data_IF_835747248484
#
_entry.id   IF_835747248484
#
_cell.length_a   1.000
_cell.length_b   1.000
_cell.length_c   1.000
_cell.angle_alpha   90.00
_cell.angle_beta   90.00
_cell.angle_gamma   90.00
#
_symmetry.space_group_name_H-M   'P 1'
#
loop_
_entity.id
_entity.type
_entity.pdbx_description
1 polymer ?
2 polymer ?
3 non-polymer ?
4 non-polymer ?
#
# COMPACT_ATOMS: atom_id res chain seq x y z
N UNK A 1 -28.97 -4.39 12.37
CA UNK A 1 -28.27 -3.81 13.56
C UNK A 1 -26.76 -4.12 13.46
N UNK A 2 -25.96 -3.75 14.43
CA UNK A 2 -24.47 -4.05 14.36
C UNK A 2 -24.13 -5.54 14.31
N UNK A 3 -24.06 -6.02 13.11
CA UNK A 3 -23.71 -7.49 12.89
C UNK A 3 -22.20 -7.54 12.51
N UNK A 4 -21.56 -8.68 12.59
CA UNK A 4 -20.07 -8.73 12.22
C UNK A 4 -19.71 -9.43 10.91
N UNK A 5 -19.05 -8.69 10.06
CA UNK A 5 -18.61 -9.21 8.72
C UNK A 5 -17.11 -9.56 8.88
N UNK A 6 -16.91 -10.83 9.11
CA UNK A 6 -15.54 -11.43 9.30
C UNK A 6 -14.63 -11.41 8.04
N UNK A 7 -14.28 -10.22 7.62
CA UNK A 7 -13.40 -9.90 6.42
C UNK A 7 -12.33 -10.98 6.07
N UNK A 8 -12.78 -12.11 5.62
CA UNK A 8 -11.87 -13.26 5.24
C UNK A 8 -12.15 -14.39 6.24
N UNK A 9 -13.39 -14.80 6.25
CA UNK A 9 -13.94 -15.90 7.16
C UNK A 9 -12.99 -16.64 8.14
N UNK A 10 -12.33 -15.85 8.93
CA UNK A 10 -11.33 -16.26 9.99
C UNK A 10 -10.56 -17.63 9.84
N UNK A 11 -11.24 -18.73 9.79
CA UNK A 11 -10.53 -20.06 9.63
C UNK A 11 -10.90 -20.65 8.22
N UNK A 12 -11.29 -19.78 7.35
CA UNK A 12 -11.69 -20.16 5.94
C UNK A 12 -10.81 -19.59 4.82
N UNK A 13 -11.22 -18.49 4.26
CA UNK A 13 -10.41 -17.86 3.15
C UNK A 13 -10.56 -16.31 3.11
N UNK A 14 -9.96 -15.65 2.16
CA UNK A 14 -10.10 -14.15 2.06
C UNK A 14 -11.50 -13.74 1.51
N UNK A 15 -12.54 -14.32 2.04
CA UNK A 15 -13.94 -14.00 1.58
C UNK A 15 -14.90 -13.30 2.57
N UNK A 16 -15.95 -12.80 1.96
CA UNK A 16 -17.06 -12.07 2.67
C UNK A 16 -18.33 -12.94 2.88
N UNK A 17 -18.27 -13.84 3.82
CA UNK A 17 -19.46 -14.73 4.11
C UNK A 17 -20.36 -14.13 5.24
N UNK A 18 -21.68 -14.27 5.15
CA UNK A 18 -22.48 -14.75 3.98
C UNK A 18 -22.87 -13.68 2.90
N UNK A 19 -21.92 -13.29 2.09
CA UNK A 19 -22.01 -12.28 0.96
C UNK A 19 -23.25 -11.36 0.76
N UNK A 20 -24.42 -11.93 0.86
CA UNK A 20 -25.69 -11.14 0.67
C UNK A 20 -26.41 -10.85 2.02
N UNK A 21 -25.87 -9.97 2.81
CA UNK A 21 -26.55 -9.65 4.12
C UNK A 21 -27.84 -8.82 3.84
N UNK A 22 -28.98 -9.40 4.05
CA UNK A 22 -30.27 -8.65 3.80
C UNK A 22 -30.62 -7.87 5.09
N UNK A 23 -29.99 -6.73 5.22
CA UNK A 23 -30.22 -5.86 6.42
C UNK A 23 -31.49 -5.03 6.31
N UNK A 24 -31.69 -4.23 7.32
CA UNK A 24 -32.88 -3.35 7.33
C UNK A 24 -32.41 -1.87 7.12
N UNK A 25 -33.29 -0.95 6.83
CA UNK A 25 -32.89 0.50 6.73
C UNK A 25 -32.11 1.11 7.95
N UNK A 26 -30.83 0.83 8.07
CA UNK A 26 -30.04 1.41 9.24
C UNK A 26 -28.84 0.60 9.71
N UNK A 27 -29.08 -0.66 9.93
CA UNK A 27 -28.08 -1.67 10.39
C UNK A 27 -26.53 -1.33 10.52
N UNK A 28 -26.14 -0.91 11.70
CA UNK A 28 -24.69 -0.53 12.08
C UNK A 28 -23.60 -1.62 12.06
N UNK A 29 -23.76 -2.47 11.10
CA UNK A 29 -22.86 -3.64 10.84
C UNK A 29 -21.38 -3.19 10.75
N UNK A 30 -20.54 -4.08 11.18
CA UNK A 30 -19.08 -3.83 11.18
C UNK A 30 -18.26 -4.75 10.23
N UNK A 31 -17.14 -4.22 9.85
CA UNK A 31 -16.18 -4.91 8.95
C UNK A 31 -14.99 -5.29 9.88
N UNK A 32 -14.80 -6.58 10.09
CA UNK A 32 -13.73 -7.16 10.98
C UNK A 32 -12.41 -7.72 10.37
N UNK A 33 -11.34 -7.03 10.65
CA UNK A 33 -9.97 -7.44 10.15
C UNK A 33 -9.44 -8.65 10.96
N UNK A 34 -9.84 -9.82 10.54
CA UNK A 34 -9.42 -11.10 11.23
C UNK A 34 -8.01 -11.69 10.92
N UNK A 35 -7.62 -11.75 9.68
CA UNK A 35 -6.29 -12.28 9.22
C UNK A 35 -5.87 -11.54 7.92
N UNK A 36 -4.84 -12.03 7.26
CA UNK A 36 -4.33 -11.42 5.98
C UNK A 36 -4.86 -9.98 5.59
N UNK A 37 -4.41 -9.01 6.37
CA UNK A 37 -5.00 -7.64 6.41
C UNK A 37 -4.25 -6.58 5.53
N UNK A 38 -4.76 -5.36 5.47
CA UNK A 38 -6.07 -4.90 6.04
C UNK A 38 -7.27 -4.95 5.06
N UNK A 39 -8.45 -4.85 5.60
CA UNK A 39 -9.70 -4.90 4.76
C UNK A 39 -10.64 -3.62 4.79
N UNK A 40 -10.46 -2.61 3.97
CA UNK A 40 -11.38 -1.40 4.04
C UNK A 40 -12.40 -1.43 2.89
N UNK A 41 -13.64 -1.08 3.12
CA UNK A 41 -14.59 -1.11 1.96
C UNK A 41 -15.29 0.16 1.47
N UNK A 42 -14.98 0.50 0.25
CA UNK A 42 -15.64 1.73 -0.31
C UNK A 42 -17.06 1.21 -0.63
N UNK A 43 -17.98 2.09 -0.87
CA UNK A 43 -19.37 1.64 -1.19
C UNK A 43 -19.81 1.90 -2.63
N UNK A 44 -20.34 0.87 -3.20
CA UNK A 44 -20.81 0.97 -4.59
C UNK A 44 -21.79 2.05 -5.10
N UNK A 45 -21.14 3.07 -5.58
CA UNK A 45 -21.83 4.24 -6.17
C UNK A 45 -21.93 3.81 -7.71
N UNK A 46 -21.52 2.57 -7.93
CA UNK A 46 -21.48 1.85 -9.23
C UNK A 46 -22.44 0.61 -9.27
N UNK A 47 -22.17 -0.39 -8.46
CA UNK A 47 -23.01 -1.65 -8.39
C UNK A 47 -24.26 -1.68 -7.45
N UNK A 48 -25.28 -0.91 -7.73
CA UNK A 48 -26.52 -0.90 -6.86
C UNK A 48 -27.72 0.03 -7.28
N UNK A 49 -28.96 -0.32 -6.95
CA UNK A 49 -30.16 0.59 -7.13
C UNK A 49 -29.93 2.06 -6.72
N UNK A 50 -29.56 2.29 -5.50
CA UNK A 50 -29.31 3.68 -5.03
C UNK A 50 -27.80 3.86 -4.90
N UNK A 51 -27.21 3.82 -6.05
CA UNK A 51 -25.74 3.97 -6.19
C UNK A 51 -25.39 5.48 -6.05
N UNK A 52 -25.85 6.02 -4.96
CA UNK A 52 -25.67 7.47 -4.60
C UNK A 52 -24.83 7.81 -3.33
N UNK A 53 -23.61 7.36 -3.24
CA UNK A 53 -22.72 7.64 -2.02
C UNK A 53 -23.06 8.93 -1.18
N UNK A 54 -23.24 10.04 -1.81
CA UNK A 54 -23.57 11.31 -1.07
C UNK A 54 -24.60 11.03 0.09
N UNK A 55 -25.46 10.07 -0.10
CA UNK A 55 -26.49 9.66 0.92
C UNK A 55 -25.94 9.66 2.36
N UNK A 56 -24.67 9.41 2.42
CA UNK A 56 -23.93 9.37 3.70
C UNK A 56 -22.40 9.38 3.66
N UNK A 57 -21.86 8.89 2.58
CA UNK A 57 -20.35 8.76 2.33
C UNK A 57 -19.81 7.75 3.38
N UNK A 58 -20.02 7.96 4.65
CA UNK A 58 -19.58 7.03 5.77
C UNK A 58 -19.86 5.58 5.29
N UNK A 59 -20.87 5.51 4.45
CA UNK A 59 -21.34 4.22 3.81
C UNK A 59 -19.97 3.69 3.16
N UNK A 60 -19.45 4.38 2.18
CA UNK A 60 -18.15 4.06 1.47
C UNK A 60 -16.91 4.33 2.35
N UNK A 61 -16.39 3.30 2.95
CA UNK A 61 -15.18 3.43 3.83
C UNK A 61 -13.90 3.21 2.94
N UNK A 62 -12.73 3.14 3.52
CA UNK A 62 -11.42 2.94 2.77
C UNK A 62 -10.17 3.52 3.46
N UNK A 63 -9.04 2.95 3.14
CA UNK A 63 -7.65 3.29 3.63
C UNK A 63 -6.92 2.39 4.67
N UNK A 64 -6.62 1.20 4.26
CA UNK A 64 -5.90 0.17 5.11
C UNK A 64 -6.23 0.04 6.65
N UNK A 65 -7.26 -0.70 6.96
CA UNK A 65 -7.68 -0.93 8.39
C UNK A 65 -6.68 -1.81 9.16
N UNK A 66 -5.62 -1.21 9.63
CA UNK A 66 -4.57 -1.97 10.40
C UNK A 66 -5.02 -2.21 11.88
N UNK A 67 -6.09 -2.92 11.91
CA UNK A 67 -6.83 -3.36 13.15
C UNK A 67 -6.77 -4.88 13.40
N UNK A 68 -5.60 -5.43 13.69
CA UNK A 68 -5.42 -6.91 13.90
C UNK A 68 -6.40 -7.55 14.94
N UNK A 69 -7.59 -7.84 14.51
CA UNK A 69 -8.64 -8.46 15.42
C UNK A 69 -9.80 -7.52 15.75
N UNK A 70 -9.82 -6.37 15.11
CA UNK A 70 -10.90 -5.36 15.35
C UNK A 70 -11.70 -4.90 14.09
N UNK A 71 -12.87 -4.43 14.40
CA UNK A 71 -13.83 -3.93 13.36
C UNK A 71 -14.26 -2.46 13.36
N UNK A 72 -14.66 -2.03 12.20
CA UNK A 72 -15.15 -0.60 12.01
C UNK A 72 -16.65 -0.68 11.62
N UNK A 73 -17.48 0.26 11.98
CA UNK A 73 -18.95 0.17 11.59
C UNK A 73 -19.51 1.17 10.58
N UNK A 74 -20.40 0.68 9.77
CA UNK A 74 -21.06 1.52 8.70
C UNK A 74 -22.59 1.62 8.84
N UNK A 75 -23.05 2.73 9.35
CA UNK A 75 -24.55 2.95 9.54
C UNK A 75 -25.23 3.69 8.38
N UNK A 76 -26.49 3.40 8.24
CA UNK A 76 -27.33 4.01 7.16
C UNK A 76 -28.34 5.03 7.76
N UNK A 77 -28.98 5.82 6.92
CA UNK A 77 -30.24 6.52 7.32
C UNK A 77 -31.43 5.53 7.44
N UNK A 78 -32.60 6.04 7.69
CA UNK A 78 -33.83 5.18 7.82
C UNK A 78 -34.54 5.17 6.44
N UNK A 79 -34.16 6.19 5.72
CA UNK A 79 -34.61 6.56 4.35
C UNK A 79 -33.85 5.66 3.30
N UNK A 80 -33.77 4.41 3.66
CA UNK A 80 -33.08 3.36 2.82
C UNK A 80 -34.05 2.27 2.27
N UNK A 81 -34.68 2.54 1.14
CA UNK A 81 -35.52 1.53 0.41
C UNK A 81 -34.64 0.54 -0.43
N UNK A 82 -35.31 -0.40 -1.07
CA UNK A 82 -34.69 -1.47 -1.95
C UNK A 82 -33.22 -1.15 -2.37
N UNK A 83 -32.33 -1.37 -1.45
CA UNK A 83 -30.88 -1.10 -1.71
C UNK A 83 -29.82 -2.16 -1.55
N UNK A 84 -29.06 -2.37 -2.58
CA UNK A 84 -27.97 -3.40 -2.56
C UNK A 84 -26.65 -2.63 -2.31
N UNK A 85 -26.57 -1.98 -1.20
CA UNK A 85 -25.33 -1.18 -0.84
C UNK A 85 -24.04 -2.07 -0.72
N UNK A 86 -23.52 -2.42 -1.86
CA UNK A 86 -22.29 -3.27 -1.99
C UNK A 86 -21.00 -2.66 -1.41
N UNK A 87 -20.26 -3.48 -0.71
CA UNK A 87 -18.98 -3.08 -0.08
C UNK A 87 -17.69 -3.80 -0.58
N UNK A 88 -16.73 -2.96 -0.75
CA UNK A 88 -15.32 -3.20 -1.23
C UNK A 88 -14.02 -3.66 -0.51
N UNK A 89 -13.60 -4.85 -0.18
CA UNK A 89 -12.24 -4.88 0.52
C UNK A 89 -11.03 -4.38 -0.36
N UNK A 90 -10.88 -3.09 -0.42
CA UNK A 90 -9.84 -2.28 -1.18
C UNK A 90 -8.52 -3.02 -1.62
N UNK A 91 -7.59 -3.35 -0.76
CA UNK A 91 -6.34 -4.10 -1.15
C UNK A 91 -6.58 -5.58 -1.61
N UNK A 92 -7.81 -6.01 -1.53
CA UNK A 92 -8.24 -7.39 -1.93
C UNK A 92 -9.32 -7.41 -3.07
N UNK A 93 -9.91 -6.27 -3.31
CA UNK A 93 -10.97 -6.03 -4.36
C UNK A 93 -10.99 -7.01 -5.59
N UNK A 94 -11.55 -8.17 -5.41
CA UNK A 94 -11.61 -9.20 -6.52
C UNK A 94 -11.44 -10.63 -6.01
N UNK A 95 -10.64 -10.78 -5.01
CA UNK A 95 -10.38 -12.13 -4.41
C UNK A 95 -11.57 -12.45 -3.45
N UNK A 96 -12.71 -12.63 -4.05
CA UNK A 96 -14.02 -12.94 -3.33
C UNK A 96 -14.27 -12.20 -2.00
N UNK A 97 -13.68 -11.05 -1.90
CA UNK A 97 -13.81 -10.19 -0.67
C UNK A 97 -14.68 -8.91 -0.90
N UNK A 98 -15.76 -9.17 -1.59
CA UNK A 98 -16.80 -8.15 -1.96
C UNK A 98 -18.18 -8.53 -1.34
N UNK A 99 -18.91 -7.61 -0.76
CA UNK A 99 -20.27 -7.99 -0.16
C UNK A 99 -21.43 -7.12 -0.66
N UNK A 100 -22.64 -7.60 -0.64
CA UNK A 100 -23.81 -6.77 -1.13
C UNK A 100 -24.91 -6.48 -0.06
N UNK A 101 -24.72 -5.49 0.78
CA UNK A 101 -25.79 -5.21 1.81
C UNK A 101 -27.11 -5.01 1.05
N UNK A 102 -28.08 -5.79 1.39
CA UNK A 102 -29.41 -5.70 0.72
C UNK A 102 -30.50 -5.21 1.68
N UNK A 103 -30.67 -3.92 1.75
CA UNK A 103 -31.71 -3.35 2.66
C UNK A 103 -33.06 -3.63 1.97
N UNK A 104 -33.75 -4.59 2.53
CA UNK A 104 -35.10 -5.05 2.05
C UNK A 104 -35.80 -4.12 0.99
N UNK A 105 -36.26 -3.01 1.50
CA UNK A 105 -36.95 -1.95 0.73
C UNK A 105 -38.28 -1.54 1.32
N UNK B 1 2.04 -0.64 -2.84
CA UNK B 1 1.83 -1.57 -1.73
C UNK B 1 2.60 -2.85 -1.95
N UNK B 2 3.01 -3.64 -0.92
CA UNK B 2 3.54 -4.97 -1.21
C UNK B 2 2.61 -5.80 -2.05
N UNK B 3 1.28 -5.69 -1.82
CA UNK B 3 0.33 -6.60 -2.47
C UNK B 3 0.40 -6.52 -3.98
N UNK B 4 0.58 -5.34 -4.62
CA UNK B 4 0.73 -5.33 -6.07
C UNK B 4 1.98 -6.10 -6.44
N UNK B 5 3.12 -5.84 -5.77
CA UNK B 5 4.33 -6.59 -6.10
C UNK B 5 4.05 -8.08 -6.02
N UNK B 6 3.32 -8.55 -4.98
CA UNK B 6 2.97 -9.97 -4.91
C UNK B 6 2.16 -10.35 -6.12
N UNK B 7 1.07 -9.60 -6.43
CA UNK B 7 0.17 -10.03 -7.49
C UNK B 7 0.84 -10.22 -8.82
N UNK B 8 1.90 -9.45 -9.17
CA UNK B 8 2.47 -9.53 -10.52
C UNK B 8 3.98 -9.68 -10.57
N UNK B 9 4.66 -10.16 -9.50
CA UNK B 9 6.04 -10.63 -9.66
C UNK B 9 6.35 -11.73 -8.66
N UNK B 10 5.60 -12.86 -8.52
CA UNK B 10 5.87 -13.79 -7.44
C UNK B 10 7.26 -14.38 -7.41
N UNK B 11 7.89 -14.60 -8.60
CA UNK B 11 9.23 -15.18 -8.63
C UNK B 11 10.29 -14.20 -9.09
N UNK B 12 9.99 -12.87 -9.18
CA UNK B 12 11.01 -11.92 -9.60
C UNK B 12 10.90 -10.65 -8.79
N UNK B 13 10.93 -10.68 -7.43
CA UNK B 13 10.93 -9.43 -6.69
C UNK B 13 12.32 -8.83 -6.70
N UNK B 14 13.41 -9.64 -6.77
CA UNK B 14 14.77 -9.10 -6.86
C UNK B 14 15.14 -9.25 -8.32
N UNK B 15 14.93 -8.19 -9.13
CA UNK B 15 15.17 -8.31 -10.57
C UNK B 15 16.59 -8.74 -10.81
N UNK B 16 17.00 -9.40 -11.93
CA UNK B 16 18.40 -9.79 -12.08
C UNK B 16 19.40 -8.66 -11.97
N UNK B 17 18.98 -7.38 -12.13
CA UNK B 17 19.91 -6.28 -11.88
C UNK B 17 20.23 -6.13 -10.40
N UNK B 18 19.63 -6.93 -9.47
CA UNK B 18 19.83 -6.70 -8.05
C UNK B 18 18.89 -5.62 -7.54
N UNK B 19 18.05 -4.99 -8.39
CA UNK B 19 17.14 -3.95 -7.90
C UNK B 19 15.83 -4.62 -7.55
N UNK B 20 15.03 -3.99 -6.66
CA UNK B 20 13.82 -4.64 -6.15
C UNK B 20 12.63 -4.00 -6.85
N UNK B 21 11.57 -4.77 -7.17
CA UNK B 21 10.51 -4.25 -8.05
C UNK B 21 9.87 -2.99 -7.51
N UNK B 22 9.81 -2.78 -6.18
CA UNK B 22 9.31 -1.51 -5.63
C UNK B 22 9.82 -0.35 -6.45
N UNK B 23 11.14 -0.34 -6.75
CA UNK B 23 11.74 0.77 -7.49
C UNK B 23 10.94 1.09 -8.73
N UNK B 24 10.47 0.07 -9.47
CA UNK B 24 9.70 0.30 -10.70
C UNK B 24 8.69 1.41 -10.54
N UNK B 25 7.95 1.44 -9.40
CA UNK B 25 6.88 2.43 -9.20
C UNK B 25 7.24 3.45 -8.14
N UNK B 26 7.76 3.03 -6.97
CA UNK B 26 8.25 4.00 -6.00
C UNK B 26 9.54 4.54 -6.58
N UNK B 27 9.52 5.68 -7.32
CA UNK B 27 10.68 6.10 -8.09
C UNK B 27 11.72 6.79 -7.23
N UNK B 28 11.35 7.75 -6.36
CA UNK B 28 12.39 8.48 -5.61
C UNK B 28 13.22 7.53 -4.78
N UNK B 29 14.48 7.90 -4.46
CA UNK B 29 15.38 7.00 -3.75
C UNK B 29 15.71 7.58 -2.38
N UNK B 30 15.52 6.83 -1.27
CA UNK B 30 15.89 7.34 0.06
C UNK B 30 16.52 6.22 0.86
N UNK B 31 17.31 6.43 1.97
CA UNK B 31 18.07 5.31 2.52
C UNK B 31 17.26 4.32 3.31
N UNK B 32 17.63 3.01 3.32
CA UNK B 32 17.01 2.03 4.20
C UNK B 32 18.15 1.40 4.97
N UNK B 33 18.02 1.07 6.28
CA UNK B 33 19.12 0.44 7.02
C UNK B 33 18.69 -0.95 7.41
N UNK B 34 19.64 -1.88 7.69
CA UNK B 34 19.25 -3.16 8.28
C UNK B 34 20.38 -3.68 9.15
N UNK B 35 20.14 -3.93 10.47
CA UNK B 35 21.16 -4.56 11.30
C UNK B 35 20.75 -6.01 11.40
N UNK B 36 21.73 -6.93 11.54
CA UNK B 36 21.42 -8.37 11.60
C UNK B 36 22.50 -8.96 12.49
N UNK B 37 22.30 -10.03 13.31
CA UNK B 37 23.39 -10.46 14.17
C UNK B 37 24.55 -10.95 13.33
N UNK B 38 25.78 -10.94 13.88
CA UNK B 38 26.93 -11.37 13.07
C UNK B 38 26.73 -12.83 12.73
N UNK B 39 26.28 -13.65 13.71
CA UNK B 39 26.14 -15.08 13.50
C UNK B 39 25.00 -15.65 14.29
N UNK B 40 24.49 -16.86 13.93
CA UNK B 40 23.38 -17.47 14.67
C UNK B 40 23.55 -18.97 14.69
N UNK B 41 22.97 -19.67 15.69
CA UNK B 41 23.11 -21.12 15.80
C UNK B 41 21.87 -21.77 15.23
N UNK B 42 21.89 -23.01 14.65
CA UNK B 42 20.66 -23.63 14.19
C UNK B 42 19.44 -23.54 15.08
N UNK B 43 18.23 -23.51 14.46
CA UNK B 43 17.00 -23.58 15.25
C UNK B 43 17.03 -22.63 16.43
N UNK B 44 17.26 -21.33 16.17
CA UNK B 44 17.12 -20.31 17.22
C UNK B 44 16.44 -19.12 16.59
N UNK B 45 15.66 -18.34 17.36
CA UNK B 45 15.01 -17.16 16.78
C UNK B 45 15.96 -16.00 16.90
N UNK B 46 16.02 -15.13 15.86
CA UNK B 46 16.82 -13.91 15.95
C UNK B 46 16.03 -12.81 15.30
N UNK B 47 16.51 -11.54 15.32
CA UNK B 47 15.72 -10.43 14.79
C UNK B 47 16.51 -9.75 13.68
N UNK B 48 15.94 -9.63 12.45
CA UNK B 48 16.54 -8.78 11.44
C UNK B 48 15.81 -7.46 11.58
N UNK B 49 16.43 -6.41 12.16
CA UNK B 49 15.72 -5.14 12.37
C UNK B 49 15.96 -4.28 11.15
N UNK B 50 14.90 -3.70 10.53
CA UNK B 50 15.05 -2.89 9.33
C UNK B 50 14.67 -1.48 9.72
N UNK B 51 15.36 -0.41 9.23
CA UNK B 51 14.92 0.96 9.51
C UNK B 51 14.58 1.65 8.22
N UNK B 52 13.56 2.53 8.23
CA UNK B 52 13.07 3.16 7.00
C UNK B 52 12.86 4.60 7.41
N UNK B 53 13.92 5.37 7.78
CA UNK B 53 13.70 6.65 8.42
C UNK B 53 13.32 7.72 7.44
N UNK B 54 12.71 8.82 7.94
CA UNK B 54 12.45 9.99 7.10
C UNK B 54 12.05 11.15 7.99
N UNK B 55 12.29 12.42 7.59
CA UNK B 55 11.93 13.54 8.46
C UNK B 55 10.43 13.46 8.72
N UNK B 56 9.99 13.11 9.94
CA UNK B 56 8.56 12.87 10.17
C UNK B 56 7.72 14.12 9.98
N UNK B 57 8.27 15.35 10.16
CA UNK B 57 7.45 16.54 9.97
C UNK B 57 6.90 16.64 8.55
N UNK B 58 7.52 16.01 7.53
CA UNK B 58 7.01 16.17 6.16
C UNK B 58 5.58 15.68 6.08
N UNK B 59 4.85 16.08 5.01
CA UNK B 59 3.53 15.50 4.75
C UNK B 59 3.46 15.20 3.26
N UNK B 60 2.58 14.25 2.85
CA UNK B 60 2.51 13.87 1.43
C UNK B 60 1.12 14.15 0.93
N UNK B 61 0.91 14.17 -0.41
CA UNK B 61 -0.42 14.37 -0.95
C UNK B 61 -1.11 13.02 -0.82
N UNK B 62 -2.30 12.91 -0.20
CA UNK B 62 -2.99 11.64 -0.15
C UNK B 62 -3.59 11.33 -1.50
N UNK B 63 -4.28 10.18 -1.69
CA UNK B 63 -4.90 9.94 -2.99
C UNK B 63 -5.91 11.03 -3.31
N UNK B 64 -6.65 11.56 -2.30
CA UNK B 64 -7.72 12.51 -2.58
C UNK B 64 -7.28 13.95 -2.73
N UNK B 65 -6.00 14.32 -2.53
CA UNK B 65 -5.58 15.72 -2.68
C UNK B 65 -5.20 16.32 -1.35
N UNK B 66 -5.92 15.96 -0.25
CA UNK B 66 -5.55 16.50 1.07
C UNK B 66 -4.14 16.08 1.42
N UNK B 67 -3.46 16.76 2.37
CA UNK B 67 -2.12 16.32 2.78
C UNK B 67 -2.21 15.49 4.03
N UNK B 68 -1.42 14.39 4.14
CA UNK B 68 -1.52 13.49 5.30
C UNK B 68 -0.13 12.92 5.58
N UNK B 69 0.17 12.38 6.78
CA UNK B 69 1.47 11.75 7.00
C UNK B 69 1.68 10.53 6.12
N UNK B 70 2.82 9.82 6.30
CA UNK B 70 3.18 8.71 5.41
C UNK B 70 2.90 7.37 6.06
N UNK B 71 2.82 6.29 5.25
CA UNK B 71 2.79 4.93 5.77
C UNK B 71 4.06 4.24 5.29
N UNK B 72 4.38 3.04 5.82
CA UNK B 72 5.63 2.37 5.52
C UNK B 72 5.36 0.92 5.19
N UNK B 73 6.24 0.28 4.37
CA UNK B 73 6.12 -1.15 4.11
C UNK B 73 7.46 -1.69 3.69
N UNK B 74 7.60 -3.02 3.47
CA UNK B 74 8.92 -3.56 3.15
C UNK B 74 8.87 -4.96 2.59
N UNK B 75 10.03 -5.43 2.08
CA UNK B 75 10.18 -6.83 1.68
C UNK B 75 11.50 -7.30 2.24
N UNK B 76 11.59 -8.49 2.88
CA UNK B 76 12.85 -8.95 3.44
C UNK B 76 13.12 -10.29 2.79
N UNK B 77 14.31 -10.50 2.19
CA UNK B 77 14.57 -11.71 1.41
C UNK B 77 15.55 -12.55 2.18
N UNK B 78 15.19 -13.78 2.60
CA UNK B 78 16.09 -14.59 3.41
C UNK B 78 16.55 -15.78 2.59
N UNK B 79 17.60 -16.56 2.93
CA UNK B 79 17.92 -17.73 2.11
C UNK B 79 16.87 -18.79 2.23
N UNK B 80 16.89 -19.84 1.39
CA UNK B 80 15.90 -20.90 1.54
C UNK B 80 16.16 -21.60 2.86
N UNK B 81 15.10 -22.15 3.53
CA UNK B 81 15.28 -22.74 4.85
C UNK B 81 14.90 -21.75 5.94
N UNK B 82 15.29 -20.47 5.81
CA UNK B 82 14.98 -19.48 6.85
C UNK B 82 13.53 -19.08 6.64
N UNK B 83 12.79 -18.66 7.70
CA UNK B 83 11.37 -18.36 7.54
C UNK B 83 10.82 -17.63 8.75
N UNK B 84 9.56 -17.13 8.70
CA UNK B 84 9.02 -16.37 9.83
C UNK B 84 9.04 -17.27 11.05
N UNK B 85 9.43 -16.79 12.25
CA UNK B 85 9.44 -17.67 13.42
C UNK B 85 8.03 -17.90 13.92
N UNK B 86 7.62 -19.11 14.40
CA UNK B 86 6.23 -19.27 14.83
C UNK B 86 5.99 -18.61 16.16
N UNK B 87 4.72 -18.49 16.60
CA UNK B 87 4.41 -17.71 17.80
C UNK B 87 5.02 -18.33 19.04
N UNK B 88 4.91 -19.66 19.22
CA UNK B 88 5.44 -20.27 20.44
C UNK B 88 6.91 -19.94 20.65
N UNK B 89 7.72 -19.80 19.57
CA UNK B 89 9.15 -19.54 19.74
C UNK B 89 9.47 -18.06 19.88
N UNK B 90 8.50 -17.11 19.76
CA UNK B 90 8.82 -15.69 19.90
C UNK B 90 8.72 -15.35 21.38
N UNK B 91 9.78 -15.02 22.17
CA UNK B 91 9.56 -14.76 23.59
C UNK B 91 8.84 -13.45 23.80
N UNK B 92 8.41 -13.17 25.05
CA UNK B 92 7.56 -12.00 25.30
C UNK B 92 8.31 -10.71 25.08
N UNK B 93 9.63 -10.65 25.40
CA UNK B 93 10.37 -9.40 25.19
C UNK B 93 10.33 -9.07 23.71
N UNK B 94 10.57 -10.08 22.84
CA UNK B 94 10.52 -9.84 21.39
C UNK B 94 9.09 -9.57 20.96
N UNK B 95 8.11 -10.25 21.59
CA UNK B 95 6.71 -10.12 21.15
C UNK B 95 6.26 -8.68 21.28
N UNK B 96 6.55 -8.01 22.41
CA UNK B 96 6.14 -6.60 22.54
C UNK B 96 6.87 -5.74 21.54
N UNK B 97 8.14 -6.02 21.18
CA UNK B 97 8.80 -5.19 20.17
C UNK B 97 8.03 -5.24 18.87
N UNK B 98 7.57 -6.43 18.42
CA UNK B 98 6.86 -6.48 17.13
C UNK B 98 5.50 -5.82 17.21
N UNK B 99 4.99 -5.38 18.39
CA UNK B 99 3.71 -4.70 18.40
C UNK B 99 2.64 -5.68 17.97
N UNK B 100 1.88 -5.39 16.89
CA UNK B 100 0.88 -6.33 16.41
C UNK B 100 0.88 -6.32 14.90
N UNK B 101 2.09 -6.43 14.29
CA UNK B 101 2.18 -6.43 12.83
C UNK B 101 1.79 -7.81 12.35
N UNK B 102 1.69 -8.04 11.01
CA UNK B 102 1.27 -9.35 10.51
C UNK B 102 2.11 -9.66 9.28
N UNK B 103 3.23 -10.42 9.44
CA UNK B 103 4.09 -10.69 8.30
C UNK B 103 3.37 -11.66 7.38
N UNK B 104 3.33 -11.43 6.05
CA UNK B 104 2.73 -12.40 5.12
C UNK B 104 3.88 -13.02 4.37
N UNK B 105 3.85 -14.28 3.88
CA UNK B 105 4.92 -14.71 3.00
C UNK B 105 4.67 -14.02 1.68
N UNK B 106 5.71 -13.82 0.84
CA UNK B 106 5.49 -13.18 -0.47
C UNK B 106 4.56 -14.05 -1.28
N UNK B 107 4.75 -15.39 -1.17
CA UNK B 107 3.85 -16.33 -1.83
C UNK B 107 3.80 -17.54 -0.93
N UNK B 108 2.70 -18.33 -0.90
CA UNK B 108 2.65 -19.46 0.04
C UNK B 108 3.90 -20.29 -0.12
N UNK B 109 4.36 -20.53 -1.37
CA UNK B 109 5.61 -21.29 -1.55
C UNK B 109 6.82 -20.54 -1.03
N UNK B 110 6.92 -19.20 -1.24
CA UNK B 110 8.12 -18.48 -0.82
C UNK B 110 8.04 -18.18 0.66
N UNK B 111 8.21 -19.20 1.54
CA UNK B 111 8.26 -18.92 2.97
C UNK B 111 9.43 -18.04 3.29
N UNK B 112 10.58 -18.20 2.58
CA UNK B 112 11.78 -17.43 2.90
C UNK B 112 11.68 -15.97 2.52
N UNK B 113 10.65 -15.48 1.80
CA UNK B 113 10.55 -14.05 1.51
C UNK B 113 9.36 -13.57 2.33
N UNK B 114 9.46 -12.45 3.07
CA UNK B 114 8.44 -12.10 4.06
C UNK B 114 8.16 -10.61 3.97
N UNK B 115 6.87 -10.17 3.88
CA UNK B 115 6.55 -8.77 3.59
C UNK B 115 5.73 -8.20 4.73
N UNK B 116 5.58 -6.86 4.77
CA UNK B 116 4.70 -6.22 5.76
C UNK B 116 4.34 -4.85 5.23
N UNK B 117 3.15 -4.30 5.55
CA UNK B 117 2.77 -2.98 5.04
C UNK B 117 1.45 -3.04 4.33
N UNK B 118 0.70 -1.93 4.13
CA UNK B 118 1.11 -0.62 4.62
C UNK B 118 0.81 -0.50 6.10
N UNK B 119 1.69 0.20 6.87
CA UNK B 119 1.43 0.45 8.29
C UNK B 119 1.84 1.88 8.59
N UNK B 120 1.30 2.62 9.59
CA UNK B 120 1.72 4.01 9.76
C UNK B 120 3.22 4.10 10.02
N UNK B 121 3.90 5.15 9.51
CA UNK B 121 5.35 5.25 9.66
C UNK B 121 5.71 5.75 11.04
N UNK B 122 4.96 6.74 11.58
CA UNK B 122 5.24 7.23 12.93
C UNK B 122 5.49 6.06 13.85
N UNK B 123 4.60 5.04 13.82
CA UNK B 123 4.75 3.89 14.71
C UNK B 123 5.84 2.97 14.20
N UNK B 124 5.89 2.66 12.88
CA UNK B 124 6.78 1.61 12.38
C UNK B 124 7.83 2.14 11.45
N UNK B 125 8.59 3.20 11.80
CA UNK B 125 9.74 3.53 10.95
C UNK B 125 10.65 2.33 11.02
N UNK B 126 11.00 1.86 12.26
CA UNK B 126 11.78 0.62 12.37
C UNK B 126 10.84 -0.56 12.48
N UNK B 127 11.28 -1.75 12.02
CA UNK B 127 10.44 -2.95 12.07
C UNK B 127 11.33 -4.08 12.52
N UNK B 128 10.83 -4.99 13.37
CA UNK B 128 11.64 -6.08 13.88
C UNK B 128 11.07 -7.34 13.30
N UNK B 129 11.79 -8.06 12.40
CA UNK B 129 11.26 -9.29 11.80
C UNK B 129 11.79 -10.46 12.60
N UNK B 130 11.01 -11.26 13.37
CA UNK B 130 11.59 -12.47 13.93
C UNK B 130 11.98 -13.40 12.79
N UNK B 131 13.03 -14.23 12.95
CA UNK B 131 13.38 -15.18 11.90
C UNK B 131 13.89 -16.45 12.56
N UNK B 132 13.35 -17.64 12.24
CA UNK B 132 13.90 -18.88 12.82
C UNK B 132 15.08 -19.29 11.96
N UNK B 133 16.25 -19.60 12.55
CA UNK B 133 17.39 -20.03 11.73
C UNK B 133 17.21 -21.49 11.39
N UNK B 134 17.52 -22.00 10.17
CA UNK B 134 17.27 -23.40 9.86
C UNK B 134 18.31 -24.31 10.47
N UNK B 135 18.23 -25.64 10.23
CA UNK B 135 19.17 -26.59 10.83
C UNK B 135 19.76 -27.49 9.76
N UNK B 136 21.07 -27.49 9.41
CA UNK B 136 21.56 -28.39 8.38
C UNK B 136 21.29 -29.85 8.69
N UNK B 137 21.39 -30.29 9.95
CA UNK B 137 21.13 -31.70 10.26
C UNK B 137 19.74 -32.08 9.80
N UNK B 138 18.73 -31.20 10.00
CA UNK B 138 17.37 -31.51 9.55
C UNK B 138 17.09 -30.83 8.22
N UNK B 139 18.10 -30.58 7.35
CA UNK B 139 17.85 -29.93 6.06
C UNK B 139 19.09 -30.02 5.21
N UNK B 140 19.23 -31.04 4.34
CA UNK B 140 20.50 -31.26 3.65
C UNK B 140 20.93 -30.06 2.83
N UNK B 141 20.06 -29.49 1.96
CA UNK B 141 20.51 -28.37 1.12
C UNK B 141 21.06 -27.22 1.92
N UNK B 142 20.70 -27.03 3.22
CA UNK B 142 21.23 -25.89 3.97
C UNK B 142 22.56 -26.29 4.56
N UNK B 143 23.51 -25.34 4.77
CA UNK B 143 24.85 -25.69 5.25
C UNK B 143 25.37 -24.64 6.20
N UNK B 144 26.46 -24.94 6.96
CA UNK B 144 27.07 -23.89 7.79
C UNK B 144 27.87 -23.00 6.89
N UNK B 145 27.36 -21.82 6.49
CA UNK B 145 28.14 -20.93 5.63
C UNK B 145 27.62 -19.52 5.66
N UNK B 146 28.35 -18.59 5.01
CA UNK B 146 27.86 -17.21 4.90
C UNK B 146 26.61 -17.22 4.06
N UNK B 147 25.76 -16.18 4.19
CA UNK B 147 24.54 -16.11 3.39
C UNK B 147 24.13 -14.66 3.23
N UNK B 148 23.54 -14.27 2.06
CA UNK B 148 23.14 -12.88 1.87
C UNK B 148 21.73 -12.66 2.39
N UNK B 149 21.36 -11.40 2.71
CA UNK B 149 20.00 -11.08 3.13
C UNK B 149 19.66 -9.76 2.47
N UNK B 150 18.87 -9.71 1.38
CA UNK B 150 18.53 -8.42 0.77
C UNK B 150 17.32 -7.84 1.46
N UNK B 151 17.06 -6.52 1.32
CA UNK B 151 15.87 -5.93 1.91
C UNK B 151 15.37 -4.78 1.07
N UNK B 152 14.04 -4.48 1.11
CA UNK B 152 13.51 -3.29 0.46
C UNK B 152 12.71 -2.54 1.50
N UNK B 153 12.77 -1.19 1.57
CA UNK B 153 11.99 -0.45 2.58
C UNK B 153 11.36 0.75 1.93
N UNK B 154 10.01 0.87 1.89
CA UNK B 154 9.35 2.00 1.23
C UNK B 154 8.73 2.94 2.24
N UNK B 155 8.53 4.23 1.86
CA UNK B 155 7.77 5.16 2.70
C UNK B 155 6.96 6.05 1.77
N UNK B 156 5.68 6.38 2.11
CA UNK B 156 4.93 7.32 1.29
C UNK B 156 4.43 6.73 0.00
N UNK B 157 3.63 7.53 -0.76
CA UNK B 157 2.94 7.01 -1.95
C UNK B 157 3.86 6.93 -3.14
N UNK B 158 3.62 5.94 -4.03
CA UNK B 158 4.44 5.77 -5.23
C UNK B 158 3.88 6.61 -6.34
N UNK B 159 4.53 6.54 -7.52
CA UNK B 159 4.18 7.40 -8.64
C UNK B 159 3.32 6.69 -9.67
N UNK B 160 3.40 5.35 -9.85
CA UNK B 160 2.71 4.68 -10.96
C UNK B 160 1.91 3.47 -10.47
N UNK B 161 0.71 3.19 -11.03
CA UNK B 161 -0.11 2.06 -10.59
C UNK B 161 0.24 0.82 -11.39
N UNK B 162 -0.13 -0.45 -11.03
CA UNK B 162 0.15 -1.57 -11.92
C UNK B 162 -0.38 -1.39 -13.34
N UNK B 163 -1.47 -0.62 -13.56
CA UNK B 163 -1.94 -0.43 -14.94
C UNK B 163 -1.07 0.53 -15.72
N UNK B 164 -0.04 1.18 -15.12
CA UNK B 164 0.76 2.16 -15.86
C UNK B 164 0.23 3.56 -15.70
N UNK B 165 -0.95 3.78 -15.07
CA UNK B 165 -1.45 5.15 -14.92
C UNK B 165 -0.60 5.87 -13.91
N UNK B 166 -0.49 7.22 -13.99
CA UNK B 166 0.23 7.97 -12.96
C UNK B 166 -0.68 8.15 -11.77
N UNK B 167 -0.12 8.50 -10.59
CA UNK B 167 -0.93 8.84 -9.42
C UNK B 167 -0.76 10.31 -9.15
N UNK B 168 -1.51 10.92 -8.18
CA UNK B 168 -1.33 12.34 -7.89
C UNK B 168 -0.26 12.59 -6.86
N UNK B 169 0.82 11.76 -6.81
CA UNK B 169 1.97 12.05 -5.96
C UNK B 169 3.17 12.09 -6.88
N UNK B 170 3.10 12.91 -7.96
CA UNK B 170 4.16 12.86 -8.96
C UNK B 170 4.14 14.06 -9.89
N UNK B 171 5.16 14.16 -10.77
CA UNK B 171 5.30 15.31 -11.67
C UNK B 171 4.37 15.11 -12.86
N UNK B 172 3.58 16.14 -13.27
CA UNK B 172 2.76 16.04 -14.48
C UNK B 172 3.47 16.82 -15.55
N UNK B 173 4.28 16.14 -16.41
CA UNK B 173 5.01 16.88 -17.42
C UNK B 173 4.06 17.37 -18.49
N UNK B 174 4.50 18.30 -19.36
CA UNK B 174 3.65 18.72 -20.47
C UNK B 174 3.65 17.60 -21.48
N UNK B 175 2.55 17.40 -22.24
CA UNK B 175 2.58 16.47 -23.36
C UNK B 175 2.70 17.30 -24.62
N UNK B 176 3.39 18.46 -24.60
CA UNK B 176 3.35 19.36 -25.74
C UNK B 176 4.29 20.54 -25.66
N UNK B 177 4.85 20.97 -26.82
CA UNK B 177 5.52 22.26 -26.89
C UNK B 177 4.45 23.28 -27.17
N UNK B 178 4.65 24.60 -26.97
CA UNK B 178 3.64 25.57 -27.42
C UNK B 178 3.59 26.77 -26.51
N UNK B 179 2.52 27.60 -26.62
CA UNK B 179 2.29 28.66 -25.64
C UNK B 179 1.01 28.34 -24.92
N UNK B 180 0.81 28.88 -23.69
CA UNK B 180 -0.36 28.50 -22.90
C UNK B 180 -1.40 29.57 -23.15
N UNK B 181 -2.60 29.23 -23.67
CA UNK B 181 -3.59 30.27 -23.99
C UNK B 181 -4.60 30.50 -22.89
N UNK B 182 -4.76 29.61 -21.88
CA UNK B 182 -5.78 29.83 -20.85
C UNK B 182 -5.49 28.97 -19.65
N UNK B 183 -5.87 29.41 -18.42
CA UNK B 183 -5.68 28.61 -17.21
C UNK B 183 -6.88 28.78 -16.31
N UNK B 184 -7.22 27.78 -15.44
CA UNK B 184 -8.26 28.01 -14.45
C UNK B 184 -8.25 26.95 -13.37
N UNK B 185 -7.86 27.25 -12.10
CA UNK B 185 -8.08 26.27 -11.03
C UNK B 185 -9.57 26.25 -10.78
N UNK B 186 -10.20 25.05 -10.71
CA UNK B 186 -11.62 24.96 -10.39
C UNK B 186 -11.76 24.07 -9.17
N UNK B 187 -12.89 24.13 -8.42
CA UNK B 187 -13.08 23.23 -7.29
C UNK B 187 -14.09 22.18 -7.71
N UNK B 188 -13.90 20.88 -7.36
CA UNK B 188 -14.83 19.84 -7.78
C UNK B 188 -15.53 19.32 -6.55
N UNK B 189 -14.97 18.29 -5.87
CA UNK B 189 -15.61 17.73 -4.66
C UNK B 189 -14.56 17.54 -3.59
N UNK B 190 -13.58 16.63 -3.79
CA UNK B 190 -12.52 16.47 -2.80
C UNK B 190 -11.45 17.51 -3.01
N UNK B 191 -11.10 17.82 -4.29
CA UNK B 191 -10.03 18.79 -4.53
C UNK B 191 -10.11 19.41 -5.90
N UNK B 192 -9.14 20.28 -6.25
CA UNK B 192 -9.26 21.07 -7.48
C UNK B 192 -9.09 20.30 -8.77
N UNK B 193 -9.89 20.63 -9.82
CA UNK B 193 -9.56 20.19 -11.18
C UNK B 193 -8.79 21.34 -11.75
N UNK B 194 -7.51 21.16 -12.13
CA UNK B 194 -6.77 22.24 -12.76
C UNK B 194 -7.02 22.12 -14.26
N UNK B 195 -7.30 23.23 -14.97
CA UNK B 195 -7.61 23.14 -16.40
C UNK B 195 -6.66 24.03 -17.17
N UNK B 196 -6.32 23.69 -18.44
CA UNK B 196 -5.40 24.52 -19.22
C UNK B 196 -5.41 24.11 -20.67
N UNK B 197 -4.75 24.87 -21.57
CA UNK B 197 -4.62 24.45 -22.97
C UNK B 197 -3.24 24.86 -23.46
N UNK B 198 -2.73 24.21 -24.52
CA UNK B 198 -1.45 24.61 -25.11
C UNK B 198 -1.68 24.78 -26.60
N UNK B 199 -1.05 25.78 -27.25
CA UNK B 199 -1.20 25.95 -28.70
C UNK B 199 0.12 25.51 -29.29
N UNK B 200 0.20 24.31 -29.90
CA UNK B 200 1.42 23.93 -30.61
C UNK B 200 1.45 24.81 -31.84
N UNK B 201 1.90 26.09 -31.70
CA UNK B 201 1.98 26.96 -32.88
C UNK B 201 2.79 26.29 -33.95
N UNK B 202 3.87 25.55 -33.58
CA UNK B 202 4.71 24.89 -34.57
C UNK B 202 3.88 23.97 -35.43
N UNK B 203 3.12 23.02 -34.84
CA UNK B 203 2.33 22.08 -35.64
C UNK B 203 0.90 22.53 -35.85
N UNK B 204 0.49 23.75 -35.44
CA UNK B 204 -0.90 24.16 -35.66
C UNK B 204 -1.84 23.15 -35.04
N UNK B 205 -1.77 22.96 -33.71
CA UNK B 205 -2.62 21.97 -33.05
C UNK B 205 -2.86 22.41 -31.63
N UNK B 206 -4.01 22.06 -31.01
CA UNK B 206 -4.28 22.45 -29.62
C UNK B 206 -4.42 21.19 -28.80
N UNK B 207 -3.93 21.14 -27.54
CA UNK B 207 -4.20 20.00 -26.67
C UNK B 207 -4.60 20.52 -25.32
N UNK B 208 -5.19 19.67 -24.44
CA UNK B 208 -5.62 20.13 -23.12
C UNK B 208 -5.18 19.13 -22.09
N UNK B 209 -3.90 19.20 -21.64
CA UNK B 209 -3.49 18.31 -20.55
C UNK B 209 -4.39 18.59 -19.36
N UNK B 210 -4.48 17.67 -18.38
CA UNK B 210 -5.27 17.92 -17.18
C UNK B 210 -4.39 17.56 -16.00
N UNK B 211 -4.54 18.26 -14.85
CA UNK B 211 -3.65 18.07 -13.72
C UNK B 211 -4.54 17.78 -12.53
N UNK B 212 -4.32 16.76 -11.65
CA UNK B 212 -5.30 16.46 -10.60
C UNK B 212 -5.15 17.40 -9.44
N UNK B 213 -5.93 17.17 -8.35
CA UNK B 213 -5.80 18.01 -7.16
C UNK B 213 -4.58 17.61 -6.37
N UNK B 214 -3.93 18.58 -5.67
CA UNK B 214 -2.82 18.25 -4.79
C UNK B 214 -1.57 18.97 -5.22
N UNK B 215 -1.01 18.73 -6.43
CA UNK B 215 0.16 19.50 -6.86
C UNK B 215 -0.15 20.99 -6.92
N UNK B 216 0.86 21.81 -7.29
CA UNK B 216 0.60 23.24 -7.51
C UNK B 216 1.49 23.70 -8.65
N UNK B 217 1.11 24.75 -9.42
CA UNK B 217 1.83 25.01 -10.67
C UNK B 217 3.19 25.65 -10.49
N UNK B 218 4.02 25.45 -11.54
CA UNK B 218 5.13 26.35 -11.86
C UNK B 218 4.69 27.33 -12.94
N UNK B 219 4.11 26.87 -14.07
CA UNK B 219 3.91 27.74 -15.25
C UNK B 219 2.76 28.71 -15.11
N UNK B 220 2.64 29.69 -16.05
CA UNK B 220 1.55 30.67 -16.03
C UNK B 220 0.97 30.81 -17.41
N UNK B 221 -0.03 31.69 -17.65
CA UNK B 221 -0.56 31.83 -19.01
C UNK B 221 0.47 32.52 -19.89
N UNK B 222 0.36 32.35 -21.22
CA UNK B 222 1.23 33.08 -22.14
C UNK B 222 2.69 32.71 -22.04
N UNK B 223 3.11 31.68 -21.27
CA UNK B 223 4.53 31.35 -21.18
C UNK B 223 4.84 30.28 -22.19
N UNK B 224 5.99 30.35 -22.92
CA UNK B 224 6.32 29.29 -23.87
C UNK B 224 6.68 28.06 -23.08
N UNK B 225 6.22 26.85 -23.50
CA UNK B 225 6.51 25.63 -22.75
C UNK B 225 7.07 24.62 -23.74
N UNK B 226 7.97 23.71 -23.32
CA UNK B 226 8.54 22.72 -24.24
C UNK B 226 7.93 21.38 -23.92
N UNK B 227 7.85 20.44 -24.88
CA UNK B 227 7.28 19.13 -24.57
C UNK B 227 8.06 18.51 -23.43
N UNK B 228 7.39 17.76 -22.53
CA UNK B 228 8.11 17.13 -21.42
C UNK B 228 8.50 18.07 -20.31
N UNK B 229 8.19 19.39 -20.34
CA UNK B 229 8.62 20.27 -19.24
C UNK B 229 7.75 20.10 -18.03
N UNK B 230 8.27 20.50 -16.84
CA UNK B 230 7.51 20.33 -15.60
C UNK B 230 6.39 21.34 -15.53
N UNK B 231 5.10 20.93 -15.63
CA UNK B 231 4.02 21.87 -15.38
C UNK B 231 3.91 22.09 -13.88
N UNK B 232 3.98 21.02 -13.05
CA UNK B 232 3.83 21.18 -11.60
C UNK B 232 5.13 20.99 -10.87
N UNK B 233 5.18 21.32 -9.56
CA UNK B 233 6.32 20.89 -8.75
C UNK B 233 6.27 19.39 -8.64
N UNK B 234 7.34 18.72 -8.17
CA UNK B 234 7.27 17.29 -7.91
C UNK B 234 6.81 17.16 -6.46
N UNK B 235 5.60 16.65 -6.11
CA UNK B 235 5.20 16.64 -4.70
C UNK B 235 5.67 15.40 -3.96
N UNK B 236 6.49 14.51 -4.55
CA UNK B 236 6.84 13.27 -3.86
C UNK B 236 7.78 13.57 -2.70
N UNK B 237 7.34 13.39 -1.42
CA UNK B 237 8.26 13.55 -0.28
C UNK B 237 8.68 12.21 0.28
N UNK B 238 8.32 11.05 -0.33
CA UNK B 238 8.73 9.75 0.19
C UNK B 238 9.66 9.11 -0.81
N UNK B 239 9.85 7.78 -0.77
CA UNK B 239 10.77 7.15 -1.72
C UNK B 239 11.00 5.69 -1.39
N UNK B 240 12.08 5.08 -1.96
CA UNK B 240 12.36 3.67 -1.71
C UNK B 240 13.83 3.46 -1.47
N UNK B 241 14.22 2.44 -0.69
CA UNK B 241 15.63 2.17 -0.49
C UNK B 241 15.85 0.69 -0.40
N UNK B 242 17.12 0.23 -0.51
CA UNK B 242 17.39 -1.19 -0.36
C UNK B 242 18.85 -1.40 0.01
N UNK B 243 19.16 -2.57 0.62
CA UNK B 243 20.53 -2.86 1.05
C UNK B 243 20.65 -4.34 1.21
N UNK B 244 21.82 -4.86 1.64
CA UNK B 244 21.88 -6.26 2.06
C UNK B 244 22.77 -6.42 3.27
N UNK B 245 22.56 -7.52 4.04
CA UNK B 245 23.44 -7.83 5.17
C UNK B 245 23.89 -9.25 4.98
N UNK B 246 24.99 -9.69 5.65
CA UNK B 246 25.43 -11.08 5.54
C UNK B 246 25.14 -11.73 6.88
N UNK B 247 24.85 -13.05 6.94
CA UNK B 247 24.63 -13.72 8.22
C UNK B 247 25.35 -15.05 8.18
N UNK B 248 26.02 -15.45 9.29
CA UNK B 248 26.79 -16.69 9.30
C UNK B 248 25.98 -17.74 10.03
N UNK B 249 25.39 -18.74 9.33
CA UNK B 249 24.79 -19.85 10.07
C UNK B 249 25.99 -20.56 10.66
N UNK B 250 26.04 -20.78 11.99
CA UNK B 250 27.31 -21.13 12.64
C UNK B 250 27.24 -22.52 13.24
N UNK B 251 28.31 -23.34 13.12
CA UNK B 251 28.27 -24.68 13.71
C UNK B 251 28.36 -24.53 15.21
N UNK B 252 27.56 -25.28 16.00
CA UNK B 252 27.67 -25.18 17.46
C UNK B 252 29.09 -25.46 17.89
N UNK B 253 29.76 -26.44 17.24
CA UNK B 253 31.17 -26.71 17.54
C UNK B 253 32.03 -25.88 16.62
N UNK B 254 33.38 -26.00 16.69
CA UNK B 254 34.24 -25.22 15.80
C UNK B 254 35.23 -26.17 15.14
#
# INVERSE_FOLDING_TARGET
>A
ETYTVKLGSDKGLLVFEPAKLTIKPGDTVEFLNNKVPPHNVVFDAALNPAKSADLAKSLSHKQLLMSPGQSTSTTFPADAPAGEYTFYCEPHRGAGMVGKITVAG
>B
YPFWAQQTYPETPREPTGRIVCANCHLAAKPTEVEVPQSVLPDTVFKAVVKIPYDTSVQQVGADGSKVGLNVGAVLMLPEGFKIAPEDRIPEELKEEIGDVYFQPYGEDKDNIVIVGPLPGEQYQEIVFPVLSPNPANDKNIHFGKYSVHVGGNRGRGQVYPTGEKSNNNLYSAAATGTISKIAKQEGEDGSVKYLVDIKTESGEVVSDTIPAGPELIVSEGQAVTAGDALTNNPNVGGFGQLDAEIVLQDANR
#
